data_IF_415244021826
#
_entry.id   IF_415244021826
#
_cell.length_a   1.000
_cell.length_b   1.000
_cell.length_c   1.000
_cell.angle_alpha   90.00
_cell.angle_beta   90.00
_cell.angle_gamma   90.00
#
_symmetry.space_group_name_H-M   'P 1'
#
loop_
_entity.id
_entity.type
_entity.pdbx_description
1 polymer ?
#
# COMPACT_ATOMS: atom_id res chain seq x y z
N UNK A 1 -29.98 37.93 -15.29
CA UNK A 1 -29.70 37.12 -14.62
C UNK A 1 -28.34 36.48 -15.72
N UNK A 2 -27.20 36.30 -14.62
CA UNK A 2 -25.45 36.23 -15.35
C UNK A 2 -25.91 34.62 -15.58
N UNK A 3 -26.18 33.71 -16.67
CA UNK A 3 -25.71 32.55 -16.46
C UNK A 3 -23.82 32.25 -16.59
N UNK A 4 -23.59 32.22 -15.28
CA UNK A 4 -21.90 32.13 -15.31
C UNK A 4 -21.47 31.04 -15.97
N UNK A 5 -20.84 31.25 -16.77
CA UNK A 5 -19.90 30.55 -17.29
C UNK A 5 -19.52 29.20 -16.96
N UNK A 6 -20.22 27.84 -16.94
CA UNK A 6 -19.25 26.74 -16.18
C UNK A 6 -17.70 26.58 -17.13
N UNK A 7 -16.81 27.25 -16.58
CA UNK A 7 -15.60 26.58 -17.32
C UNK A 7 -15.46 24.84 -17.28
N UNK A 8 -15.44 24.57 -18.49
CA UNK A 8 -14.82 23.16 -18.25
C UNK A 8 -13.84 22.89 -17.43
N UNK A 9 -14.02 22.18 -16.15
CA UNK A 9 -12.79 21.90 -14.96
C UNK A 9 -12.31 20.94 -16.43
N UNK A 10 -10.66 21.30 -16.43
CA UNK A 10 -10.00 19.71 -17.20
C UNK A 10 -9.83 18.99 -16.39
N UNK A 11 -9.84 17.81 -16.32
CA UNK A 11 -9.85 16.89 -15.16
C UNK A 11 -9.34 15.56 -15.85
N UNK A 12 -7.91 15.33 -15.14
CA UNK A 12 -7.13 13.94 -15.02
C UNK A 12 -7.12 13.06 -14.55
N UNK A 13 -7.58 11.54 -15.25
CA UNK A 13 -7.69 10.42 -15.00
C UNK A 13 -6.62 9.32 -14.66
N UNK A 14 -6.89 8.50 -13.77
CA UNK A 14 -5.90 7.31 -13.49
C UNK A 14 -6.50 6.35 -13.43
N UNK A 15 -6.18 4.96 -13.75
CA UNK A 15 -6.74 4.06 -13.51
C UNK A 15 -6.01 3.08 -12.82
N UNK A 16 -6.78 2.22 -11.53
CA UNK A 16 -5.96 1.23 -10.44
C UNK A 16 -6.72 0.31 -11.16
N UNK A 17 -6.15 -0.79 -11.41
CA UNK A 17 -6.65 -2.14 -10.96
C UNK A 17 -6.00 -3.04 -10.08
N UNK A 18 -7.37 -4.02 -9.26
CA UNK A 18 -7.66 -3.98 -8.34
C UNK A 18 -8.51 -5.47 -8.41
N UNK A 19 -7.47 -6.30 -8.08
CA UNK A 19 -8.58 -7.99 -8.27
C UNK A 19 -9.45 -7.94 -7.15
N UNK A 20 -10.50 -8.50 -7.96
CA UNK A 20 -12.08 -9.30 -7.41
C UNK A 20 -12.27 -10.60 -7.42
N UNK A 21 -12.20 -11.30 -6.78
CA UNK A 21 -12.98 -12.44 -6.68
C UNK A 21 -14.29 -12.41 -6.75
N UNK A 22 -14.90 -13.23 -7.94
CA UNK A 22 -16.44 -12.77 -8.53
C UNK A 22 -17.60 -14.03 -7.59
N UNK A 23 -18.35 -14.26 -7.50
CA UNK A 23 -19.09 -15.12 -7.11
C UNK A 23 -18.98 -16.46 -7.51
N UNK A 24 -18.43 -16.27 -8.94
CA UNK A 24 -18.49 -17.72 -9.52
C UNK A 24 -17.22 -18.28 -9.34
N UNK A 25 -15.86 -18.10 -8.33
CA UNK A 25 -15.06 -18.05 -7.52
C UNK A 25 -13.62 -17.57 -8.47
N UNK A 26 -13.90 -16.81 -9.58
CA UNK A 26 -12.94 -16.38 -10.69
C UNK A 26 -12.39 -15.29 -10.33
N UNK A 27 -11.20 -15.25 -11.13
CA UNK A 27 -9.98 -13.84 -10.38
C UNK A 27 -10.35 -12.77 -11.82
N UNK A 28 -11.08 -11.87 -11.17
CA UNK A 28 -11.32 -10.57 -12.21
C UNK A 28 -10.34 -9.30 -11.72
N UNK A 29 -10.34 -8.28 -12.36
CA UNK A 29 -9.90 -7.11 -12.16
C UNK A 29 -10.79 -6.06 -12.55
N UNK A 30 -11.13 -5.34 -11.58
CA UNK A 30 -11.53 -4.44 -11.36
C UNK A 30 -11.01 -2.93 -11.54
N UNK A 31 -11.25 -2.09 -12.76
CA UNK A 31 -10.50 -0.57 -12.42
C UNK A 31 -11.20 0.42 -11.49
N UNK A 32 -10.89 1.16 -10.83
CA UNK A 32 -10.50 2.34 -10.55
C UNK A 32 -10.69 3.36 -11.11
N UNK A 33 -11.31 4.02 -11.61
CA UNK A 33 -10.76 5.12 -12.06
C UNK A 33 -10.88 6.51 -11.37
N UNK A 34 -9.83 7.40 -11.10
CA UNK A 34 -9.50 8.25 -10.15
C UNK A 34 -9.60 9.70 -10.63
N UNK A 35 -10.47 10.29 -10.81
CA UNK A 35 -10.63 11.86 -11.15
C UNK A 35 -9.58 13.30 -10.68
N UNK A 36 -8.82 13.88 -11.00
CA UNK A 36 -8.02 14.82 -10.12
C UNK A 36 -8.55 16.12 -10.95
N UNK A 37 -8.83 16.58 -10.46
CA UNK A 37 -8.90 18.18 -10.80
C UNK A 37 -7.91 19.24 -11.06
N UNK A 38 -7.97 20.51 -11.49
CA UNK A 38 -6.74 21.05 -12.21
C UNK A 38 -5.90 21.65 -10.57
N UNK A 39 -6.76 21.77 -9.35
CA UNK A 39 -5.37 21.89 -8.15
C UNK A 39 -4.68 20.83 -7.43
N UNK A 40 -5.23 19.30 -7.95
CA UNK A 40 -4.52 18.07 -7.44
C UNK A 40 -3.51 18.01 -8.74
N UNK A 41 -3.25 18.61 -9.84
CA UNK A 41 -2.42 18.07 -10.59
C UNK A 41 -1.11 17.76 -10.82
N UNK A 42 -0.51 18.36 -9.86
CA UNK A 42 0.89 17.69 -8.98
C UNK A 42 1.05 17.03 -8.53
N UNK A 43 -0.34 16.47 -7.76
CA UNK A 43 -0.68 14.74 -7.21
C UNK A 43 -0.77 14.13 -8.43
N UNK A 44 -1.58 14.33 -9.25
CA UNK A 44 -1.92 13.27 -10.80
C UNK A 44 -0.28 12.99 -11.31
N UNK A 45 0.82 14.25 -11.44
CA UNK A 45 1.82 14.37 -12.21
C UNK A 45 2.77 13.28 -11.40
N UNK A 46 2.37 13.18 -10.53
CA UNK A 46 3.50 12.13 -9.41
C UNK A 46 2.53 11.27 -9.73
N UNK A 47 1.82 10.62 -9.35
CA UNK A 47 1.05 9.20 -9.66
C UNK A 47 1.04 8.81 -10.71
N UNK A 48 0.99 9.88 -12.37
CA UNK A 48 1.10 8.77 -13.88
C UNK A 48 2.61 8.59 -13.34
N UNK A 49 3.59 8.52 -12.76
CA UNK A 49 4.92 7.96 -13.48
C UNK A 49 4.59 6.05 -12.65
N UNK A 50 3.50 5.93 -11.61
CA UNK A 50 3.28 4.60 -11.01
C UNK A 50 2.47 3.93 -11.73
N UNK A 51 3.00 2.50 -11.30
CA UNK A 51 1.85 1.60 -12.03
C UNK A 51 0.83 1.31 -10.81
N UNK A 52 0.15 0.45 -11.44
CA UNK A 52 -1.05 0.07 -10.80
C UNK A 52 -0.44 -0.77 -9.13
N UNK A 53 0.57 -1.67 -9.63
CA UNK A 53 1.39 -2.14 -8.43
C UNK A 53 1.77 -1.18 -7.30
N UNK A 54 2.22 -0.30 -7.89
CA UNK A 54 3.21 1.02 -7.16
C UNK A 54 2.18 1.18 -6.43
N UNK A 55 1.07 2.12 -6.78
CA UNK A 55 -0.34 2.27 -6.22
C UNK A 55 -0.67 1.81 -5.14
N UNK A 56 -1.07 0.39 -5.43
CA UNK A 56 -1.23 -0.70 -4.43
C UNK A 56 -0.71 -0.81 -3.13
N UNK A 57 0.76 -0.74 -3.13
CA UNK A 57 1.89 -1.13 -2.58
C UNK A 57 1.52 0.55 -1.69
N UNK A 58 0.96 1.28 -2.26
CA UNK A 58 1.10 3.24 -1.46
C UNK A 58 0.46 2.71 -0.44
N UNK A 59 -0.76 2.02 -1.07
CA UNK A 59 -2.05 2.33 -0.05
C UNK A 59 -1.92 0.72 0.73
N UNK A 60 -1.49 0.33 0.97
CA UNK A 60 -1.29 -1.34 1.42
C UNK A 60 -2.16 -1.69 1.29
N UNK A 61 -3.36 -1.32 -0.09
CA UNK A 61 -4.91 -2.42 -0.53
C UNK A 61 -4.64 -3.15 -1.69
N UNK A 62 -4.63 -4.13 -1.93
CA UNK A 62 -4.66 -5.24 -2.63
C UNK A 62 -5.56 -5.58 -3.63
N UNK A 63 -6.91 -5.39 -2.70
CA UNK A 63 -7.74 -6.52 -3.54
C UNK A 63 -9.16 -5.16 -3.60
N UNK A 64 -9.88 -5.24 -4.42
CA UNK A 64 -11.46 -4.31 -4.75
C UNK A 64 -12.36 -4.45 -3.05
N UNK A 65 -12.06 -5.84 -2.79
CA UNK A 65 -12.90 -5.73 -1.32
C UNK A 65 -12.62 -5.05 -0.25
N UNK A 66 -11.45 -5.54 -0.05
CA UNK A 66 -10.91 -4.45 1.17
C UNK A 66 -10.57 -2.92 0.72
N UNK A 67 -11.00 -2.48 -0.56
CA UNK A 67 -10.57 -0.98 -0.61
C UNK A 67 -12.22 -0.52 -0.34
N UNK A 68 -13.23 -1.51 -0.54
CA UNK A 68 -14.56 -1.27 -0.64
C UNK A 68 -15.06 -0.92 1.11
N UNK A 69 -14.53 -1.90 2.05
CA UNK A 69 -14.79 -2.53 3.84
C UNK A 69 -13.92 -1.18 4.04
N UNK A 70 -12.56 -0.72 4.17
CA UNK A 70 -12.26 0.60 4.27
C UNK A 70 -12.67 1.94 3.81
N UNK A 71 -13.25 2.37 3.06
CA UNK A 71 -14.03 2.87 2.26
C UNK A 71 -15.43 3.34 3.73
N UNK A 72 -15.86 2.17 3.29
CA UNK A 72 -17.22 2.13 4.11
C UNK A 72 -16.83 2.48 5.90
N UNK A 73 -16.28 1.96 6.51
CA UNK A 73 -15.03 2.17 7.79
C UNK A 73 -14.94 4.13 7.98
N UNK A 74 -14.26 4.05 7.05
CA UNK A 74 -13.75 5.93 7.06
C UNK A 74 -15.20 7.02 6.86
N UNK A 75 -16.17 6.27 6.10
CA UNK A 75 -17.38 6.96 5.34
C UNK A 75 -16.87 7.94 4.56
N UNK A 76 -16.25 7.21 3.30
CA UNK A 76 -15.62 7.70 2.38
C UNK A 76 -16.00 7.61 0.67
N UNK A 77 -15.90 7.62 -0.15
CA UNK A 77 -15.62 7.08 -1.34
C UNK A 77 -14.33 6.40 -1.82
N UNK A 78 -14.43 5.11 -2.25
CA UNK A 78 -12.92 4.16 -2.79
C UNK A 78 -11.79 5.27 -3.61
N UNK A 79 -12.32 6.05 -4.38
CA UNK A 79 -11.56 6.97 -5.19
C UNK A 79 -11.15 8.04 -4.17
N UNK A 80 -11.77 8.80 -3.68
CA UNK A 80 -11.60 9.79 -2.51
C UNK A 80 -10.15 9.12 -1.47
N UNK A 81 -10.61 7.97 -0.96
CA UNK A 81 -9.85 7.43 0.04
C UNK A 81 -8.34 6.98 -0.73
N UNK A 82 -8.56 6.63 -1.98
CA UNK A 82 -7.10 6.44 -2.70
C UNK A 82 -6.22 7.49 -2.59
N UNK A 83 -6.98 8.90 -3.25
CA UNK A 83 -6.65 9.91 -3.16
C UNK A 83 -5.72 10.37 -1.70
N UNK A 84 -6.36 9.89 -0.48
CA UNK A 84 -5.99 10.70 0.82
C UNK A 84 -4.95 9.48 0.85
N UNK A 85 -4.95 8.43 0.87
CA UNK A 85 -3.92 7.71 1.18
C UNK A 85 -2.67 7.91 0.03
N UNK A 86 -2.66 8.36 -0.81
CA UNK A 86 -1.61 8.70 -1.76
C UNK A 86 -0.90 9.85 -1.32
N UNK A 87 -1.46 10.89 -1.24
CA UNK A 87 -1.16 12.39 -0.55
C UNK A 87 -0.72 12.08 1.02
N UNK A 88 -1.17 11.61 1.88
CA UNK A 88 -0.79 11.09 3.00
C UNK A 88 1.16 10.66 2.74
N UNK A 89 0.42 9.62 1.56
CA UNK A 89 2.43 9.01 1.89
C UNK A 89 3.15 9.66 1.06
N UNK A 90 2.83 10.59 0.09
CA UNK A 90 3.28 11.64 -0.19
C UNK A 90 3.95 12.97 0.59
N UNK A 91 3.03 13.32 1.30
CA UNK A 91 3.10 14.11 2.80
C UNK A 91 4.54 13.42 3.85
N UNK A 92 4.39 12.33 3.47
CA UNK A 92 4.99 11.77 4.52
C UNK A 92 6.34 11.33 4.29
N UNK A 93 7.01 11.07 3.18
CA UNK A 93 7.80 10.83 2.09
C UNK A 93 8.76 12.06 2.80
N UNK A 94 8.61 13.06 2.41
CA UNK A 94 9.19 14.55 3.19
C UNK A 94 9.34 14.02 4.95
N UNK A 95 8.79 13.36 5.71
CA UNK A 95 9.03 12.96 6.61
C UNK A 95 9.72 11.55 6.86
N UNK A 96 10.38 11.37 7.22
CA UNK A 96 11.35 10.19 7.15
C UNK A 96 11.19 9.59 8.53
N UNK A 97 10.56 8.56 8.60
CA UNK A 97 10.09 8.04 10.50
C UNK A 97 11.20 6.95 10.27
N UNK A 98 12.20 6.90 10.23
CA UNK A 98 12.99 6.45 10.99
C UNK A 98 12.21 5.61 12.06
N UNK A 99 11.42 4.72 12.28
CA UNK A 99 11.03 3.89 13.04
C UNK A 99 11.80 2.50 13.37
N UNK A 100 12.90 3.12 14.56
CA UNK A 100 13.80 1.83 14.66
C UNK A 100 13.14 1.01 15.72
N UNK A 101 12.32 -0.09 14.94
CA UNK A 101 11.64 -1.03 15.43
C UNK A 101 12.72 -2.15 15.68
N UNK A 102 12.94 -1.97 17.20
CA UNK A 102 13.26 -2.98 17.93
C UNK A 102 12.87 -4.25 17.91
N UNK A 103 13.41 -5.14 17.20
CA UNK A 103 13.05 -6.28 16.60
C UNK A 103 13.47 -7.24 17.63
N UNK A 104 12.28 -7.87 18.67
CA UNK A 104 12.42 -8.89 19.25
C UNK A 104 13.06 -10.59 18.75
N UNK A 105 14.09 -10.64 18.66
CA UNK A 105 14.62 -12.52 17.94
C UNK A 105 13.45 -13.53 18.46
N UNK A 106 12.88 -13.68 19.42
CA UNK A 106 12.31 -14.86 20.37
C UNK A 106 11.29 -14.80 19.87
N UNK A 107 10.65 -13.84 19.60
CA UNK A 107 9.35 -13.48 18.81
C UNK A 107 8.89 -14.12 17.82
N UNK A 108 10.07 -13.22 16.69
CA UNK A 108 10.02 -13.68 15.40
C UNK A 108 10.29 -15.47 15.25
N UNK A 109 11.04 -16.13 16.00
CA UNK A 109 11.04 -17.47 16.09
C UNK A 109 9.82 -18.09 16.16
N UNK A 110 9.02 -17.87 17.33
CA UNK A 110 7.72 -18.07 17.52
C UNK A 110 6.30 -17.74 16.71
N UNK A 111 6.55 -16.59 15.62
CA UNK A 111 5.99 -16.62 14.56
C UNK A 111 6.34 -16.83 13.57
N UNK A 112 7.20 -18.06 13.30
CA UNK A 112 7.89 -18.49 12.22
C UNK A 112 7.24 -20.34 12.30
N UNK A 113 7.41 -20.32 13.68
CA UNK A 113 6.69 -21.84 14.32
C UNK A 113 4.91 -21.77 13.60
N UNK A 114 4.72 -20.94 14.04
CA UNK A 114 3.06 -20.49 13.99
C UNK A 114 2.50 -20.75 12.73
N UNK A 115 3.42 -19.95 11.60
CA UNK A 115 3.44 -20.11 10.25
C UNK A 115 3.80 -21.56 9.22
N UNK A 116 4.84 -22.15 10.05
CA UNK A 116 4.85 -23.53 9.53
C UNK A 116 3.91 -24.50 10.15
N UNK A 117 3.57 -24.43 11.38
CA UNK A 117 2.55 -24.95 12.05
C UNK A 117 1.20 -25.22 10.97
N UNK A 118 0.74 -23.90 10.30
CA UNK A 118 -0.46 -23.53 9.74
C UNK A 118 -0.31 -23.61 8.19
N UNK A 119 0.75 -24.32 7.80
CA UNK A 119 1.06 -24.82 6.70
C UNK A 119 1.26 -23.13 5.36
N UNK A 120 1.66 -22.16 6.45
CA UNK A 120 2.17 -21.12 5.61
C UNK A 120 3.13 -20.74 5.16
N UNK A 121 4.04 -21.38 4.33
CA UNK A 121 5.43 -21.80 4.41
C UNK A 121 5.74 -21.13 2.86
N UNK A 122 6.63 -20.12 2.60
CA UNK A 122 7.43 -19.71 1.55
C UNK A 122 7.97 -18.47 1.95
N UNK A 123 7.60 -17.37 0.97
CA UNK A 123 8.80 -15.96 0.86
C UNK A 123 8.43 -15.74 2.39
N UNK A 124 7.48 -15.60 2.81
CA UNK A 124 7.32 -14.90 4.50
C UNK A 124 8.14 -15.85 5.67
N UNK A 125 8.04 -16.59 5.19
CA UNK A 125 8.73 -17.60 6.44
C UNK A 125 10.16 -17.63 6.42
N UNK A 126 10.77 -17.45 5.03
CA UNK A 126 12.29 -17.28 4.58
C UNK A 126 12.71 -15.79 5.03
N UNK A 127 11.80 -14.42 4.46
CA UNK A 127 12.08 -13.25 5.19
C UNK A 127 12.70 -13.11 6.32
N UNK A 128 11.35 -13.99 7.43
CA UNK A 128 11.47 -13.55 9.17
C UNK A 128 12.62 -14.53 9.44
N UNK A 129 13.14 -15.65 8.56
CA UNK A 129 14.50 -16.48 8.86
C UNK A 129 15.47 -15.35 8.94
N UNK A 130 15.52 -14.79 7.69
CA UNK A 130 17.06 -14.06 7.14
C UNK A 130 17.05 -12.79 8.06
N UNK A 131 15.92 -12.54 8.89
CA UNK A 131 15.66 -11.24 9.87
C UNK A 131 16.63 -11.74 11.00
N UNK A 132 16.85 -13.02 11.52
CA UNK A 132 17.58 -13.53 12.52
C UNK A 132 18.92 -13.50 12.48
N UNK A 133 19.10 -14.08 10.85
CA UNK A 133 20.52 -14.58 10.77
C UNK A 133 21.29 -13.66 10.64
N UNK A 134 20.83 -12.44 10.38
CA UNK A 134 21.49 -11.03 10.24
C UNK A 134 22.25 -9.90 11.42
N UNK A 135 21.23 -10.51 12.17
CA UNK A 135 20.89 -10.14 13.79
C UNK A 135 22.12 -11.00 14.32
N UNK A 136 22.69 -11.85 14.48
CA UNK A 136 23.58 -12.74 14.38
C UNK A 136 25.38 -12.30 14.12
N UNK A 137 25.00 -11.84 12.92
CA UNK A 137 26.17 -11.62 12.22
C UNK A 137 27.01 -10.51 12.70
N UNK A 138 26.19 -9.57 12.84
CA UNK A 138 26.02 -7.96 13.72
C UNK A 138 26.99 -8.14 14.89
N UNK A 139 26.29 -9.00 15.72
CA UNK A 139 26.85 -9.06 17.03
C UNK A 139 27.98 -10.45 17.41
N UNK A 140 28.89 -10.49 16.23
CA UNK A 140 29.68 -11.74 16.37
C UNK A 140 31.11 -11.09 15.77
N UNK A 141 30.95 -10.45 15.03
CA UNK A 141 32.36 -8.78 14.51
C UNK A 141 33.21 -8.51 15.33
N UNK A 142 32.71 -8.45 17.18
CA UNK A 142 33.22 -7.94 18.06
C UNK A 142 34.27 -8.33 18.60
N UNK A 143 34.92 -9.26 18.45
CA UNK A 143 35.87 -10.15 19.45
C UNK A 143 36.85 -11.30 18.47
N UNK A 144 37.91 -10.40 18.18
CA UNK A 144 39.52 -10.63 17.76
C UNK A 144 40.31 -9.01 17.70
N UNK A 145 41.02 -9.18 19.11
CA UNK A 145 41.76 -8.40 19.01
C UNK A 145 42.49 -8.71 20.76
#
# INVERSE_FOLDING_TARGET
>A
MRKGKIKDVKRNYLSVYLPLIASDGKRHSKNVCIAFNDGEKPLFDELKKLTSQDIKKAISIFTYKKLIERAEKENRKPTELIKLLLAEKLINKSKKINRNIAVNPRKIKKWVGILKKNKIDGEIADFLEGMISDDRKSRGAGRNK
#
